data_IF_698828504555
#
_entry.id   IF_698828504555
#
_cell.length_a   1.000
_cell.length_b   1.000
_cell.length_c   1.000
_cell.angle_alpha   90.00
_cell.angle_beta   90.00
_cell.angle_gamma   90.00
#
_symmetry.space_group_name_H-M   'P 1'
#
loop_
_entity.id
_entity.type
_entity.pdbx_description
1 polymer ?
#
# COMPACT_ATOMS: atom_id res chain seq x y z
N UNK A 1 12.71 18.21 -5.07
CA UNK A 1 13.44 16.83 -5.01
C UNK A 1 12.92 15.59 -3.98
N UNK A 2 12.36 14.33 -4.67
CA UNK A 2 11.53 13.66 -3.90
C UNK A 2 12.26 13.22 -2.38
N UNK A 3 11.82 13.08 -1.44
CA UNK A 3 12.40 12.59 -0.17
C UNK A 3 11.18 11.68 0.61
N UNK A 4 11.61 10.69 1.95
CA UNK A 4 10.69 10.48 2.73
C UNK A 4 11.08 11.22 4.00
N UNK A 5 9.80 11.55 4.72
CA UNK A 5 10.01 12.31 5.91
C UNK A 5 9.14 11.29 6.98
N UNK A 6 9.19 10.66 8.11
CA UNK A 6 8.02 10.83 8.87
C UNK A 6 6.91 11.42 9.18
N UNK A 7 5.61 10.59 8.55
CA UNK A 7 4.36 10.61 9.14
C UNK A 7 4.24 11.77 9.76
N UNK A 8 3.71 12.86 10.04
CA UNK A 8 2.63 13.30 11.20
C UNK A 8 1.57 13.14 11.74
N UNK A 9 1.01 13.09 12.77
CA UNK A 9 -0.10 12.63 13.34
C UNK A 9 -1.50 13.06 12.64
N UNK A 10 -1.53 14.60 12.11
CA UNK A 10 -2.26 15.33 11.11
C UNK A 10 -2.42 14.73 9.49
N UNK A 11 -1.49 14.35 9.39
CA UNK A 11 -0.93 13.51 8.09
C UNK A 11 -1.80 11.97 7.86
N UNK A 12 -1.18 11.63 9.02
CA UNK A 12 -1.64 10.11 9.32
C UNK A 12 -3.54 10.21 9.14
N UNK A 13 -4.11 10.99 9.78
CA UNK A 13 -5.07 11.05 9.39
C UNK A 13 -6.38 11.18 8.41
N UNK A 14 -5.44 12.15 7.65
CA UNK A 14 -5.84 13.02 6.52
C UNK A 14 -5.44 10.83 5.30
N UNK A 15 -4.47 10.57 5.70
CA UNK A 15 -4.33 9.52 4.98
C UNK A 15 -5.49 8.04 5.34
N UNK A 16 -5.18 8.15 6.23
CA UNK A 16 -6.06 6.68 7.22
C UNK A 16 -7.42 7.28 6.29
N UNK A 17 -8.49 8.63 6.20
CA UNK A 17 -9.79 8.46 6.00
C UNK A 17 -10.01 7.98 4.29
N UNK A 18 -8.51 8.40 3.45
CA UNK A 18 -8.77 8.11 2.34
C UNK A 18 -7.92 6.53 2.27
N UNK A 19 -7.23 6.11 2.79
CA UNK A 19 -7.15 4.18 2.59
C UNK A 19 -7.76 3.52 2.79
N UNK A 20 -8.87 3.61 4.19
CA UNK A 20 -9.61 2.78 4.47
C UNK A 20 -10.67 2.72 3.41
N UNK A 21 -10.91 3.90 2.75
CA UNK A 21 -12.09 3.51 1.63
C UNK A 21 -11.46 2.97 0.10
N UNK A 22 -9.75 3.60 -0.39
CA UNK A 22 -9.86 3.13 -1.05
C UNK A 22 -9.37 1.27 -1.00
N UNK A 23 -9.08 0.91 -0.06
CA UNK A 23 -8.33 -0.75 -0.10
C UNK A 23 -10.11 -1.32 0.27
N UNK A 24 -11.09 -0.59 0.59
CA UNK A 24 -12.44 -1.41 1.06
C UNK A 24 -12.78 -1.45 -1.14
N UNK A 25 -12.54 -0.60 -1.44
CA UNK A 25 -12.60 -0.53 -3.13
C UNK A 25 -11.60 -1.35 -4.09
N UNK A 26 -11.11 -1.66 -3.53
CA UNK A 26 -9.62 -2.66 -4.51
C UNK A 26 -10.34 -3.80 -3.86
N UNK A 27 -10.24 -3.86 -2.80
CA UNK A 27 -10.90 -5.83 -2.32
C UNK A 27 -12.11 -6.12 -2.77
N UNK A 28 -13.24 -4.74 -3.15
CA UNK A 28 -14.69 -5.07 -3.97
C UNK A 28 -14.07 -5.30 -5.13
N UNK A 29 -13.58 -4.46 -5.48
CA UNK A 29 -13.16 -4.72 -7.44
C UNK A 29 -12.53 -6.02 -7.40
N UNK A 30 -11.46 -7.08 -6.71
CA UNK A 30 -11.05 -7.81 -6.61
C UNK A 30 -11.93 -8.88 -6.49
N UNK A 31 -13.19 -8.74 -6.20
CA UNK A 31 -14.20 -9.75 -5.45
C UNK A 31 -14.02 -10.53 -3.96
N UNK A 32 -12.80 -9.71 -3.67
CA UNK A 32 -12.65 -10.89 -2.21
C UNK A 32 -13.40 -10.41 -1.15
N UNK A 33 -14.09 -9.52 -1.08
CA UNK A 33 -15.02 -8.83 0.02
C UNK A 33 -16.37 -8.12 -0.80
N UNK A 34 -17.39 -7.96 -0.48
CA UNK A 34 -19.02 -7.73 -0.87
C UNK A 34 -18.85 -6.32 -0.81
N UNK A 35 -19.35 -5.64 -1.43
CA UNK A 35 -19.21 -3.71 -1.41
C UNK A 35 -19.78 -3.55 0.26
N UNK A 36 -20.64 -4.14 0.76
CA UNK A 36 -21.43 -3.81 1.90
C UNK A 36 -20.73 -4.32 3.21
N UNK A 37 -20.22 -5.20 3.02
CA UNK A 37 -18.41 -5.28 3.89
C UNK A 37 -17.42 -4.67 4.17
N UNK A 38 -17.01 -4.42 2.86
CA UNK A 38 -15.50 -4.10 2.56
C UNK A 38 -15.53 -2.63 3.07
N UNK A 39 -15.82 -1.77 3.26
CA UNK A 39 -15.49 -0.49 4.88
C UNK A 39 -15.55 -0.81 6.25
N UNK A 40 -16.16 -1.80 6.34
CA UNK A 40 -16.40 -2.38 7.71
C UNK A 40 -14.95 -3.18 7.66
N UNK A 41 -14.48 -4.13 7.23
CA UNK A 41 -13.45 -5.07 7.03
C UNK A 41 -12.48 -3.69 6.79
N UNK A 42 -12.17 -3.15 5.97
CA UNK A 42 -10.96 -1.92 6.45
C UNK A 42 -10.86 -1.70 6.92
N UNK A 43 -11.47 -0.58 7.89
CA UNK A 43 -11.53 -0.40 8.65
C UNK A 43 -11.04 -1.39 10.09
N UNK A 44 -11.75 -2.57 10.36
CA UNK A 44 -10.90 -2.91 10.98
C UNK A 44 -9.78 -3.74 10.74
N UNK A 45 -9.15 -3.91 9.74
CA UNK A 45 -7.73 -4.34 9.21
C UNK A 45 -6.72 -2.89 9.87
N UNK A 46 -7.02 -1.93 9.36
CA UNK A 46 -6.32 -0.74 9.65
C UNK A 46 -6.20 -0.32 11.19
N UNK A 47 -7.27 -0.53 12.03
CA UNK A 47 -7.23 -0.87 13.13
C UNK A 47 -6.17 -1.34 14.04
N UNK A 48 -6.65 -2.51 13.30
CA UNK A 48 -5.78 -3.91 14.08
C UNK A 48 -4.04 -3.96 13.82
N UNK A 49 -3.49 -3.43 12.65
CA UNK A 49 -2.31 -2.93 11.77
C UNK A 49 -1.90 -1.60 12.51
N UNK A 50 -2.89 -0.42 12.93
CA UNK A 50 -1.54 0.56 13.70
C UNK A 50 -2.74 0.91 14.64
N UNK A 51 -3.05 -0.05 15.91
CA UNK A 51 -3.70 0.39 17.23
C UNK A 51 -2.77 1.51 17.96
N UNK A 52 -1.95 2.32 17.50
CA UNK A 52 -0.96 3.62 17.75
C UNK A 52 -1.32 4.13 16.94
N UNK A 53 -1.84 4.24 16.03
CA UNK A 53 -1.47 5.42 14.48
C UNK A 53 0.64 4.87 14.21
N UNK A 54 0.97 6.21 13.77
CA UNK A 54 2.13 6.52 13.61
C UNK A 54 2.94 5.95 14.79
N UNK A 55 2.85 5.62 16.13
CA UNK A 55 3.24 5.23 17.24
C UNK A 55 3.63 3.52 17.47
N UNK A 56 2.80 3.05 15.97
CA UNK A 56 2.75 1.51 16.12
C UNK A 56 3.99 1.44 15.94
N UNK A 57 4.51 0.32 16.97
CA UNK A 57 5.70 -0.44 16.84
C UNK A 57 6.20 -1.17 15.72
N UNK A 58 7.50 -0.97 15.05
CA UNK A 58 7.95 -1.39 13.79
C UNK A 58 7.20 -1.34 12.63
N UNK A 59 5.85 -0.33 12.64
CA UNK A 59 5.74 0.50 11.54
C UNK A 59 6.07 1.31 11.31
N UNK A 60 6.70 1.36 10.12
CA UNK A 60 7.50 2.94 9.67
C UNK A 60 6.32 3.76 9.00
N UNK A 61 6.09 4.88 8.59
CA UNK A 61 4.61 5.40 7.76
C UNK A 61 5.64 6.92 7.36
N UNK A 62 6.00 6.88 6.67
CA UNK A 62 6.26 8.18 5.43
C UNK A 62 5.52 9.02 4.67
N UNK A 63 5.57 10.66 4.91
CA UNK A 63 5.18 11.00 3.98
C UNK A 63 6.26 11.20 2.95
N UNK A 64 5.72 11.24 1.56
CA UNK A 64 6.50 11.55 0.26
C UNK A 64 6.29 13.12 0.05
N UNK A 65 7.63 13.53 0.28
CA UNK A 65 7.61 15.15 -0.24
C UNK A 65 8.73 15.44 -1.73
N UNK A 66 8.02 16.04 -2.69
CA UNK A 66 9.00 16.90 -3.42
C UNK A 66 9.24 18.35 -3.14
N UNK A 67 10.87 18.36 -2.50
CA UNK A 67 10.98 19.67 -1.70
C UNK A 67 9.98 19.89 -0.48
N UNK A 68 9.25 21.16 -0.60
CA UNK A 68 8.43 21.76 0.89
C UNK A 68 7.11 20.47 0.17
N UNK A 69 6.60 20.20 -0.37
CA UNK A 69 5.21 19.78 -0.98
C UNK A 69 5.40 18.07 -0.61
N UNK A 70 3.85 17.91 -0.16
CA UNK A 70 3.49 16.51 -0.03
C UNK A 70 2.71 15.71 -1.47
N UNK A 71 3.86 14.57 -1.74
CA UNK A 71 2.76 14.42 -3.00
C UNK A 71 2.62 12.67 -3.07
N UNK A 72 2.79 12.28 -1.65
CA UNK A 72 2.15 10.89 -1.48
C UNK A 72 2.77 10.53 0.23
N UNK A 73 2.55 9.08 0.31
CA UNK A 73 2.73 8.21 1.37
C UNK A 73 3.12 6.79 1.04
N UNK A 74 4.30 6.47 1.82
CA UNK A 74 4.50 4.74 2.35
C UNK A 74 4.67 4.50 3.38
N UNK A 75 4.14 2.91 3.59
CA UNK A 75 3.95 2.84 5.31
C UNK A 75 4.59 1.08 4.72
N UNK A 76 5.98 1.02 5.68
CA UNK A 76 6.81 -0.01 5.61
C UNK A 76 6.71 -0.82 6.91
N UNK A 77 6.02 -2.03 7.01
CA UNK A 77 6.21 -2.87 8.14
C UNK A 77 7.27 -3.89 8.67
N UNK A 78 8.35 -3.90 9.77
CA UNK A 78 9.07 -4.34 10.02
C UNK A 78 8.60 -5.64 10.19
N UNK A 79 8.12 -6.96 9.82
CA UNK A 79 7.83 -8.26 10.05
C UNK A 79 8.64 -9.11 10.95
N UNK A 80 9.69 -9.11 10.45
CA UNK A 80 10.94 -10.12 11.15
C UNK A 80 12.08 -8.91 11.01
N UNK A 81 13.39 -9.35 12.07
CA UNK A 81 14.85 -9.04 12.38
C UNK A 81 15.57 -8.61 10.58
N UNK A 82 14.87 -9.82 9.78
CA UNK A 82 14.80 -9.86 8.31
C UNK A 82 14.44 -8.86 6.84
N UNK A 83 13.17 -9.31 7.43
CA UNK A 83 12.01 -8.72 6.20
C UNK A 83 11.07 -7.70 7.07
N UNK A 84 10.58 -7.08 5.88
CA UNK A 84 10.09 -6.12 5.83
C UNK A 84 8.62 -6.61 4.56
N UNK A 85 7.35 -5.73 4.75
CA UNK A 85 6.59 -5.55 3.75
C UNK A 85 5.82 -4.02 3.68
N UNK A 86 5.73 -3.62 2.75
CA UNK A 86 5.02 -2.00 2.13
C UNK A 86 3.36 -2.84 2.12
N UNK A 87 3.09 -2.39 3.13
CA UNK A 87 1.54 -2.19 3.15
C UNK A 87 0.49 -1.54 2.16
N UNK A 88 1.52 -0.09 2.33
CA UNK A 88 0.87 0.69 1.51
C UNK A 88 1.89 1.83 0.44
N UNK A 89 1.33 1.99 -0.34
CA UNK A 89 1.72 3.20 -0.65
C UNK A 89 1.11 4.22 -2.05
N UNK A 90 0.79 5.64 -1.83
CA UNK A 90 -0.12 6.31 -2.66
C UNK A 90 0.55 7.00 -3.11
N UNK A 91 0.68 7.62 -4.37
CA UNK A 91 1.08 8.65 -5.24
C UNK A 91 -0.20 9.70 -5.03
N UNK A 92 0.00 10.97 -4.84
CA UNK A 92 -1.36 12.01 -5.13
C UNK A 92 -1.87 12.21 -6.50
N UNK A 93 -2.70 11.86 -6.64
CA UNK A 93 -2.95 11.92 -8.42
C UNK A 93 -2.65 12.86 -9.20
N UNK A 94 -2.70 13.84 -8.79
CA UNK A 94 -1.66 15.28 -9.33
C UNK A 94 -0.22 15.19 -9.44
N UNK A 95 0.17 14.34 -9.14
CA UNK A 95 1.76 14.12 -8.80
C UNK A 95 2.23 12.84 -9.26
N UNK A 96 0.89 11.71 -9.86
CA UNK A 96 1.25 10.71 -10.63
C UNK A 96 2.12 10.70 -12.07
N UNK A 97 2.67 9.99 -12.33
CA UNK A 97 3.44 10.25 -13.99
C UNK A 97 4.48 10.95 -14.07
N UNK A 98 4.80 11.48 -13.10
CA UNK A 98 6.36 12.22 -12.78
C UNK A 98 7.62 11.57 -12.40
N UNK A 99 7.59 10.35 -12.07
CA UNK A 99 8.32 9.48 -11.63
C UNK A 99 8.36 9.33 -9.83
N UNK A 100 7.47 9.89 -9.03
CA UNK A 100 7.73 9.78 -7.44
C UNK A 100 7.49 8.57 -7.02
N UNK A 101 6.65 7.58 -7.57
CA UNK A 101 6.28 6.22 -7.58
C UNK A 101 7.68 5.45 -7.60
N UNK A 102 8.74 5.44 -8.22
CA UNK A 102 10.14 4.74 -8.51
C UNK A 102 10.85 5.68 -7.27
N UNK A 103 11.02 6.70 -7.16
CA UNK A 103 11.65 7.36 -6.32
C UNK A 103 11.45 7.23 -4.65
N UNK A 104 10.11 6.86 -4.84
CA UNK A 104 9.30 6.76 -3.12
C UNK A 104 10.07 5.04 -3.03
N UNK A 105 9.93 4.17 -3.76
CA UNK A 105 10.23 2.89 -4.08
C UNK A 105 11.88 3.05 -3.34
N UNK A 106 12.89 3.42 -4.09
CA UNK A 106 14.26 3.34 -4.03
C UNK A 106 14.78 4.09 -2.47
N UNK A 107 13.64 5.07 -2.44
CA UNK A 107 14.12 5.25 -0.92
C UNK A 107 13.67 4.22 0.11
N UNK A 108 12.36 3.83 0.24
CA UNK A 108 11.73 3.17 1.26
C UNK A 108 12.98 1.64 0.96
N UNK A 109 13.45 1.18 0.19
CA UNK A 109 14.82 0.08 0.16
C UNK A 109 15.68 0.44 0.61
N UNK A 110 16.28 2.10 0.74
CA UNK A 110 16.99 2.30 1.48
C UNK A 110 16.60 2.53 2.99
N UNK A 111 15.70 2.75 3.39
CA UNK A 111 15.57 2.64 5.10
C UNK A 111 15.16 1.29 5.37
N UNK A 112 14.55 0.17 4.79
CA UNK A 112 14.84 -0.77 4.81
C UNK A 112 16.16 -1.46 5.30
N UNK A 113 16.66 -1.03 4.46
CA UNK A 113 18.46 -1.17 4.50
C UNK A 113 18.90 -0.62 5.86
N UNK A 114 18.64 0.23 6.09
CA UNK A 114 19.56 1.09 7.73
C UNK A 114 18.47 0.42 8.72
N UNK A 115 17.13 -0.31 8.45
CA UNK A 115 16.52 -1.03 9.70
C UNK A 115 17.54 -2.85 9.40
N UNK A 116 18.25 -2.90 9.28
CA UNK A 116 18.27 -4.12 8.67
C UNK A 116 17.72 -5.30 8.19
N UNK A 117 16.96 -4.86 7.28
CA UNK A 117 16.26 -5.58 6.44
C UNK A 117 17.19 -6.30 5.45
N UNK A 118 16.76 -7.45 4.59
CA UNK A 118 17.28 -8.10 3.84
C UNK A 118 16.44 -8.27 2.51
N UNK A 119 14.94 -8.15 2.70
CA UNK A 119 14.35 -8.60 1.98
C UNK A 119 12.93 -7.61 2.32
N UNK A 120 12.45 -6.68 1.58
CA UNK A 120 10.82 -5.86 1.40
C UNK A 120 10.09 -7.44 0.53
N UNK A 121 9.25 -7.55 0.91
CA UNK A 121 7.81 -7.63 0.52
C UNK A 121 6.30 -6.73 0.31
N UNK A 122 5.38 -6.65 -0.87
CA UNK A 122 4.86 -6.45 -1.27
C UNK A 122 3.25 -7.04 -1.89
N UNK A 123 2.13 -6.33 -1.57
CA UNK A 123 0.99 -6.71 -2.05
C UNK A 123 0.71 -5.88 -3.17
N UNK A 124 -0.25 -6.30 -4.42
CA UNK A 124 -0.51 -5.51 -5.56
C UNK A 124 -1.58 -6.40 -5.81
N UNK A 125 -3.11 -5.94 -6.20
CA UNK A 125 -4.08 -6.56 -6.48
C UNK A 125 -3.62 -6.44 -8.44
N UNK A 126 -4.21 -7.21 -8.48
CA UNK A 126 -4.40 -8.05 -9.89
C UNK A 126 -4.59 -7.18 -11.57
N UNK A 127 -5.71 -6.26 -11.11
CA UNK A 127 -6.34 -5.45 -11.55
C UNK A 127 -5.24 -4.08 -11.83
N UNK A 128 -4.29 -4.03 -10.59
CA UNK A 128 -3.47 -2.54 -10.70
C UNK A 128 -2.26 -2.60 -11.85
N UNK A 129 -2.60 -2.90 -12.95
CA UNK A 129 -1.15 -3.13 -13.69
C UNK A 129 -0.14 -2.10 -13.67
N UNK A 130 -0.78 -0.95 -13.73
CA UNK A 130 0.69 -0.02 -13.67
C UNK A 130 1.62 -0.19 -12.13
N UNK A 131 0.96 -0.34 -11.27
CA UNK A 131 1.72 -0.67 -9.56
C UNK A 131 2.16 -1.91 -10.34
N UNK A 132 2.54 -3.13 -10.94
CA UNK A 132 2.81 -4.24 -11.21
C UNK A 132 3.98 -4.07 -12.30
N UNK A 133 3.55 -3.32 -13.18
CA UNK A 133 4.61 -3.02 -14.06
C UNK A 133 5.77 -1.59 -13.24
N UNK A 134 5.98 -1.23 -12.52
CA UNK A 134 6.83 -0.24 -11.81
C UNK A 134 7.45 -1.32 -11.07
N UNK A 135 6.72 -2.43 -9.95
CA UNK A 135 7.33 -3.06 -9.12
C UNK A 135 8.34 -4.02 -9.86
N UNK A 136 7.85 -4.79 -10.91
CA UNK A 136 8.64 -5.28 -11.68
C UNK A 136 9.91 -4.74 -12.57
N UNK A 137 9.73 -3.87 -13.12
CA UNK A 137 10.88 -2.66 -13.25
C UNK A 137 12.25 -2.49 -12.51
N UNK A 138 11.77 -2.49 -11.03
CA UNK A 138 12.47 -2.18 -10.21
C UNK A 138 13.41 -3.71 -9.06
N UNK A 139 12.73 -4.98 -9.75
CA UNK A 139 13.35 -5.54 -9.64
C UNK A 139 12.40 -6.84 -8.81
N UNK A 140 11.73 -6.35 -8.43
CA UNK A 140 10.77 -7.08 -7.72
C UNK A 140 9.63 -8.18 -8.37
N UNK A 141 9.74 -9.46 -7.76
CA UNK A 141 9.70 -10.12 -8.20
C UNK A 141 7.95 -11.12 -7.26
N UNK A 142 7.25 -11.84 -8.55
CA UNK A 142 6.02 -12.48 -7.95
C UNK A 142 6.32 -13.49 -7.12
N UNK A 143 5.79 -13.50 -5.87
CA UNK A 143 5.95 -14.63 -5.15
C UNK A 143 4.87 -15.65 -4.85
N UNK A 144 3.41 -14.77 -4.74
CA UNK A 144 2.76 -15.66 -4.96
C UNK A 144 1.49 -14.78 -6.00
N UNK A 145 0.51 -16.04 -6.36
CA UNK A 145 -0.59 -15.82 -7.38
C UNK A 145 -1.87 -16.02 -7.14
N UNK A 146 -2.74 -15.21 -6.80
CA UNK A 146 -4.15 -15.91 -6.22
C UNK A 146 -4.91 -15.41 -7.44
N UNK A 147 -5.70 -16.68 -7.74
CA UNK A 147 -6.65 -16.53 -9.01
C UNK A 147 -8.22 -16.76 -8.28
N UNK A 148 -9.67 -15.94 -8.65
CA UNK A 148 -10.71 -16.62 -9.10
C UNK A 148 -11.39 -16.65 -9.94
N UNK A 149 -12.44 -16.83 -9.98
CA UNK A 149 -13.47 -17.13 -11.20
C UNK A 149 -15.05 -17.42 -11.13
N UNK A 150 -15.68 -16.61 -11.14
CA UNK A 150 -17.26 -16.88 -10.82
C UNK A 150 -17.51 -17.82 -11.78
N UNK A 151 -18.62 -19.16 -10.83
CA UNK A 151 -18.90 -20.47 -11.39
C UNK A 151 -19.99 -20.15 -11.78
N UNK A 152 -21.03 -19.33 -11.94
CA UNK A 152 -22.60 -19.27 -12.23
C UNK A 152 -22.91 -19.66 -13.11
N UNK A 153 -23.71 -21.30 -13.07
CA UNK A 153 -24.35 -21.52 -14.43
C UNK A 153 -24.61 -20.71 -15.43
N UNK A 154 -24.30 -20.52 -16.91
CA UNK A 154 -25.63 -19.81 -17.55
C UNK A 154 -26.57 -19.97 -18.03
N UNK A 155 -27.27 -20.65 -16.94
CA UNK A 155 -28.62 -21.04 -17.01
C UNK A 155 -29.80 -20.31 -15.89
N UNK A 156 -29.68 -19.72 -15.81
CA UNK A 156 -30.34 -18.92 -14.75
C UNK A 156 -30.82 -17.59 -15.37
N UNK A 157 -30.80 -17.15 -16.35
CA UNK A 157 -31.95 -16.11 -16.86
C UNK A 157 -33.76 -16.66 -17.03
N UNK A 158 -34.32 -16.79 -15.95
CA UNK A 158 -36.05 -16.79 -16.29
C UNK A 158 -36.22 -15.30 -16.64
#
# INVERSE_FOLDING_TARGET
MTALREMTPDEFDQYLSSAVVNYANDHAQAGTWTEEEALGQSKQQYAELLPKGTDTKNNYLYTVVDGAEPVGMIWLKKESDREGFIYDICIREQHQSKGHGEKTMKLIEGEGRKLGLQKIGLHVFGHNQPARTLYEKLGYKTTNVIMAKDIINPQEKH
#
